data_IF_867572365703
#
_entry.id   IF_867572365703
#
_cell.length_a   1.000
_cell.length_b   1.000
_cell.length_c   1.000
_cell.angle_alpha   90.00
_cell.angle_beta   90.00
_cell.angle_gamma   90.00
#
_symmetry.space_group_name_H-M   'P 1'
#
loop_
_entity.id
_entity.type
_entity.pdbx_description
1 polymer ?
#
# COMPACT_ATOMS: atom_id res chain seq x y z
N UNK A 1 -49.99 -34.14 -39.83
CA UNK A 1 -48.72 -33.70 -39.60
C UNK A 1 -48.51 -32.87 -38.42
N UNK A 2 -48.14 -32.93 -37.53
CA UNK A 2 -47.13 -32.14 -36.08
C UNK A 2 -47.64 -30.82 -35.39
N UNK A 3 -48.71 -30.82 -34.50
CA UNK A 3 -48.35 -31.64 -33.40
C UNK A 3 -48.26 -30.14 -32.06
N UNK A 4 -49.31 -29.92 -31.42
CA UNK A 4 -49.42 -28.68 -30.33
C UNK A 4 -48.80 -29.40 -29.45
N UNK A 5 -47.80 -28.57 -28.58
CA UNK A 5 -46.88 -29.36 -27.61
C UNK A 5 -47.40 -27.86 -26.40
N UNK A 6 -48.09 -29.01 -25.59
CA UNK A 6 -48.54 -28.37 -24.31
C UNK A 6 -47.46 -27.53 -23.46
N UNK A 7 -47.28 -26.86 -22.92
CA UNK A 7 -46.26 -26.36 -21.84
C UNK A 7 -46.88 -26.64 -20.58
N UNK A 8 -46.03 -27.70 -20.23
CA UNK A 8 -45.91 -28.05 -18.45
C UNK A 8 -46.22 -26.82 -17.00
N UNK A 9 -47.53 -26.59 -16.89
CA UNK A 9 -47.43 -25.95 -15.65
C UNK A 9 -46.53 -26.38 -14.68
N UNK A 10 -45.59 -26.14 -14.29
CA UNK A 10 -44.54 -26.19 -12.79
C UNK A 10 -45.70 -26.15 -11.81
N UNK A 11 -46.07 -26.90 -10.66
CA UNK A 11 -46.27 -26.90 -9.33
C UNK A 11 -45.76 -25.73 -8.07
N UNK A 12 -46.32 -24.90 -8.11
CA UNK A 12 -45.34 -23.95 -7.18
C UNK A 12 -45.33 -24.80 -5.73
N UNK A 13 -44.74 -25.16 -5.19
CA UNK A 13 -43.87 -25.51 -4.11
C UNK A 13 -44.40 -24.12 -2.94
N UNK A 14 -45.11 -24.77 -1.94
CA UNK A 14 -45.30 -23.29 -1.01
C UNK A 14 -44.32 -23.27 -0.01
N UNK A 15 -43.81 -21.98 0.06
CA UNK A 15 -42.92 -21.88 1.17
C UNK A 15 -43.15 -21.77 2.94
N UNK A 16 -42.94 -23.12 3.41
CA UNK A 16 -42.92 -23.45 4.22
C UNK A 16 -42.27 -22.18 4.84
N UNK A 17 -43.13 -21.58 6.10
CA UNK A 17 -42.63 -20.38 7.11
C UNK A 17 -42.31 -21.53 8.06
N UNK A 18 -40.72 -21.34 8.04
CA UNK A 18 -39.80 -21.82 9.54
C UNK A 18 -40.56 -20.43 10.70
N UNK A 19 -41.32 -21.00 11.32
CA UNK A 19 -42.08 -20.25 12.66
C UNK A 19 -40.92 -20.92 14.09
N UNK A 20 -39.99 -19.65 14.16
CA UNK A 20 -38.66 -19.90 15.11
C UNK A 20 -39.46 -19.71 16.72
N UNK A 21 -39.47 -21.03 17.37
CA UNK A 21 -39.78 -21.01 18.76
C UNK A 21 -39.20 -20.72 19.44
N UNK A 22 -38.87 -19.44 20.12
CA UNK A 22 -38.53 -19.28 21.86
C UNK A 22 -37.40 -20.20 22.58
N UNK A 23 -36.30 -19.45 22.24
CA UNK A 23 -35.22 -20.01 23.27
C UNK A 23 -35.02 -19.47 24.03
N UNK A 24 -35.24 -19.65 25.43
CA UNK A 24 -35.04 -18.60 26.61
C UNK A 24 -33.52 -17.84 26.85
N UNK A 25 -33.89 -16.38 26.99
CA UNK A 25 -33.59 -15.48 27.73
C UNK A 25 -31.73 -15.82 27.96
N UNK A 26 -31.20 -14.73 27.46
CA UNK A 26 -30.08 -14.66 27.41
C UNK A 26 -29.79 -13.27 28.21
N UNK A 27 -30.46 -12.57 29.40
CA UNK A 27 -30.18 -11.77 29.66
C UNK A 27 -28.76 -11.73 30.31
N UNK A 28 -27.64 -10.63 30.16
CA UNK A 28 -26.62 -10.50 30.50
C UNK A 28 -25.19 -10.29 29.73
N UNK A 29 -25.67 -9.18 28.35
CA UNK A 29 -24.53 -8.63 27.62
C UNK A 29 -24.94 -7.23 27.99
N UNK A 30 -23.77 -6.74 29.10
CA UNK A 30 -23.51 -5.46 29.12
C UNK A 30 -23.35 -4.62 27.89
N UNK A 31 -24.09 -3.75 27.32
CA UNK A 31 -23.74 -3.15 26.14
C UNK A 31 -22.68 -2.56 26.38
N UNK A 32 -21.36 -2.83 26.02
CA UNK A 32 -20.09 -1.74 26.75
C UNK A 32 -20.08 -1.07 25.62
N UNK A 33 -20.29 0.36 25.98
CA UNK A 33 -20.43 1.57 25.29
C UNK A 33 -18.85 1.75 24.95
N UNK A 34 -18.86 1.47 22.97
CA UNK A 34 -17.41 1.81 22.74
C UNK A 34 -17.29 3.38 22.55
N UNK A 35 -16.20 3.80 23.15
CA UNK A 35 -15.96 5.02 23.31
C UNK A 35 -16.00 5.62 21.23
N UNK A 36 -16.83 6.41 21.34
CA UNK A 36 -16.90 6.80 20.14
C UNK A 36 -15.68 8.13 19.34
N UNK A 37 -14.44 8.06 20.17
CA UNK A 37 -13.61 8.62 19.62
C UNK A 37 -12.98 8.63 18.30
N UNK A 38 -13.14 7.37 18.09
CA UNK A 38 -12.15 6.63 16.98
C UNK A 38 -12.73 7.40 15.66
N UNK A 39 -13.93 7.76 15.50
CA UNK A 39 -14.43 8.34 14.17
C UNK A 39 -13.91 9.52 13.43
N UNK A 40 -13.44 10.58 14.44
CA UNK A 40 -13.06 11.58 13.81
C UNK A 40 -11.71 11.73 12.89
N UNK A 41 -10.57 10.81 13.58
CA UNK A 41 -9.40 11.20 12.81
C UNK A 41 -9.72 10.65 11.34
N UNK A 42 -10.15 9.19 11.77
CA UNK A 42 -10.36 8.01 10.18
C UNK A 42 -11.33 8.68 9.02
N UNK A 43 -11.78 9.64 9.37
CA UNK A 43 -13.17 11.19 8.60
C UNK A 43 -12.36 11.79 8.01
N UNK A 44 -11.40 12.54 9.08
CA UNK A 44 -10.07 13.47 8.90
C UNK A 44 -9.49 13.07 7.43
N UNK A 45 -8.95 11.88 7.87
CA UNK A 45 -8.07 11.20 6.89
C UNK A 45 -8.14 10.72 5.64
N UNK A 46 -9.26 9.97 5.74
CA UNK A 46 -10.65 9.83 4.01
C UNK A 46 -10.77 11.40 3.53
N UNK A 47 -10.64 12.18 4.04
CA UNK A 47 -11.26 13.79 3.35
C UNK A 47 -10.15 14.16 3.21
N UNK A 48 -9.31 14.06 3.85
CA UNK A 48 -7.90 14.86 3.44
C UNK A 48 -7.17 13.94 2.27
N UNK A 49 -7.29 12.63 2.46
CA UNK A 49 -6.72 11.93 0.84
C UNK A 49 -7.32 11.89 -0.19
N UNK A 50 -8.62 12.26 0.11
CA UNK A 50 -9.71 12.42 -1.23
C UNK A 50 -9.30 13.95 -1.68
N UNK A 51 -9.50 15.09 -1.00
CA UNK A 51 -9.27 16.24 -1.31
C UNK A 51 -7.60 16.20 -2.19
N UNK A 52 -6.62 15.62 -1.47
CA UNK A 52 -5.48 15.85 -1.91
C UNK A 52 -5.51 15.11 -3.80
N UNK A 53 -6.02 14.03 -3.77
CA UNK A 53 -6.29 13.81 -5.05
C UNK A 53 -6.91 13.43 -6.28
N UNK A 54 -8.32 14.89 -5.62
CA UNK A 54 -9.17 15.15 -6.55
C UNK A 54 -8.22 16.31 -7.05
N UNK A 55 -7.65 17.46 -5.83
CA UNK A 55 -6.87 18.49 -7.07
C UNK A 55 -5.86 18.15 -7.13
N UNK A 56 -4.85 16.94 -6.63
CA UNK A 56 -3.58 16.70 -7.70
C UNK A 56 -3.55 15.97 -9.12
N UNK A 57 -5.01 15.34 -9.16
CA UNK A 57 -5.38 14.76 -10.13
C UNK A 57 -5.15 15.70 -11.97
N UNK A 58 -5.42 16.70 -11.90
CA UNK A 58 -5.45 17.47 -13.19
C UNK A 58 -3.85 17.79 -13.04
N UNK A 59 -3.28 18.42 -12.03
CA UNK A 59 -1.44 18.46 -12.52
C UNK A 59 -1.27 17.37 -13.01
N UNK A 60 -1.42 16.02 -11.81
CA UNK A 60 -0.75 14.77 -12.57
C UNK A 60 -0.99 14.50 -14.36
N UNK A 61 -1.76 14.74 -14.87
CA UNK A 61 -1.99 14.38 -15.82
C UNK A 61 -1.91 15.66 -16.76
N UNK A 62 -1.22 16.74 -16.93
CA UNK A 62 -1.11 17.68 -17.69
C UNK A 62 0.65 18.00 -17.20
N UNK A 63 1.48 17.18 -16.37
CA UNK A 63 2.64 17.53 -15.97
C UNK A 63 3.88 17.23 -17.27
N UNK A 64 3.32 16.32 -17.91
CA UNK A 64 4.22 15.78 -19.11
C UNK A 64 4.34 16.58 -20.56
N UNK A 65 2.94 17.29 -21.00
CA UNK A 65 2.62 17.67 -22.02
C UNK A 65 3.26 18.73 -22.50
N UNK A 66 4.22 19.75 -21.60
CA UNK A 66 4.33 20.87 -21.79
C UNK A 66 6.34 20.33 -22.42
N UNK A 67 6.30 19.09 -22.09
CA UNK A 67 7.57 18.48 -22.91
C UNK A 67 7.18 17.72 -24.26
N UNK A 68 5.89 17.72 -24.86
CA UNK A 68 5.32 17.03 -25.82
C UNK A 68 4.83 17.95 -26.55
N UNK A 69 4.36 19.37 -26.23
CA UNK A 69 4.09 20.22 -27.10
C UNK A 69 4.78 21.34 -26.47
N UNK A 70 5.62 22.19 -26.85
CA UNK A 70 5.92 23.82 -26.31
C UNK A 70 4.80 24.94 -26.17
N UNK A 71 4.53 25.21 -25.03
CA UNK A 71 3.49 26.10 -24.87
C UNK A 71 1.90 25.08 -24.15
N UNK A 72 1.89 24.41 -24.07
CA UNK A 72 1.07 23.12 -23.20
C UNK A 72 0.42 23.73 -21.68
N UNK A 73 -0.33 23.50 -21.66
CA UNK A 73 -0.72 23.93 -20.63
C UNK A 73 -0.10 22.90 -19.20
N UNK A 74 0.45 23.87 -18.33
CA UNK A 74 1.20 23.14 -17.50
C UNK A 74 1.46 23.97 -15.94
N UNK A 75 -0.28 23.82 -15.28
CA UNK A 75 -0.44 24.73 -14.06
C UNK A 75 0.43 24.31 -12.50
N UNK A 76 0.98 22.95 -12.90
CA UNK A 76 1.60 22.47 -12.10
C UNK A 76 3.21 23.03 -12.07
N UNK A 77 3.85 23.58 -13.02
CA UNK A 77 4.99 24.33 -13.24
C UNK A 77 5.09 25.24 -12.78
N UNK A 78 3.69 26.01 -13.04
CA UNK A 78 3.83 27.86 -12.86
C UNK A 78 3.26 27.58 -11.34
N UNK A 79 2.19 26.61 -10.48
CA UNK A 79 2.01 26.68 -9.30
C UNK A 79 3.87 26.55 -8.33
N UNK A 80 4.64 25.59 -9.14
CA UNK A 80 5.74 25.05 -7.77
C UNK A 80 6.76 26.70 -8.41
N UNK A 81 6.63 27.13 -9.33
CA UNK A 81 7.11 28.15 -9.25
C UNK A 81 7.32 29.67 -8.80
N UNK A 82 5.89 29.67 -8.26
CA UNK A 82 5.59 30.89 -7.65
C UNK A 82 5.80 30.49 -6.05
N UNK A 83 5.42 28.94 -5.46
CA UNK A 83 5.76 28.75 -4.33
C UNK A 83 7.13 28.33 -3.91
N UNK A 84 8.13 27.99 -5.05
CA UNK A 84 9.34 27.87 -4.36
C UNK A 84 10.23 28.83 -5.17
N UNK A 85 10.97 28.53 -6.70
CA UNK A 85 11.39 29.73 -7.71
C UNK A 85 11.08 29.58 -9.07
N UNK A 86 11.14 30.42 -9.90
CA UNK A 86 11.22 29.86 -11.44
C UNK A 86 12.68 29.48 -12.04
N UNK A 87 13.83 29.59 -11.12
CA UNK A 87 14.94 29.37 -11.16
C UNK A 87 15.25 27.48 -11.10
N UNK A 88 14.48 27.15 -9.65
CA UNK A 88 14.21 25.58 -9.25
C UNK A 88 13.40 24.85 -10.12
N UNK A 89 12.64 25.46 -10.19
CA UNK A 89 12.12 25.00 -11.74
C UNK A 89 12.57 24.65 -13.37
N UNK A 90 12.82 25.70 -13.22
CA UNK A 90 14.08 25.67 -14.56
C UNK A 90 15.08 24.11 -14.74
N UNK A 91 15.70 24.52 -13.61
CA UNK A 91 16.92 23.30 -13.50
C UNK A 91 16.00 22.27 -13.20
N UNK A 92 14.91 21.76 -12.88
CA UNK A 92 14.67 21.02 -12.68
C UNK A 92 13.69 20.82 -14.30
N UNK A 93 13.73 20.95 -14.88
CA UNK A 93 12.95 21.12 -16.47
C UNK A 93 14.17 20.64 -17.23
N UNK A 94 15.21 20.91 -17.22
CA UNK A 94 17.06 20.97 -17.60
C UNK A 94 17.58 19.27 -17.69
N UNK A 95 17.27 18.76 -16.37
CA UNK A 95 17.31 17.59 -15.85
C UNK A 95 16.48 16.48 -16.26
N UNK A 96 15.43 16.59 -16.64
CA UNK A 96 14.20 15.76 -16.92
C UNK A 96 14.26 15.72 -18.36
N UNK A 97 14.98 16.45 -19.12
CA UNK A 97 14.72 16.28 -21.13
C UNK A 97 15.31 14.82 -21.64
N UNK A 98 16.49 15.29 -20.98
CA UNK A 98 17.32 14.05 -21.64
C UNK A 98 16.77 12.70 -21.04
N UNK A 99 16.22 12.37 -19.88
CA UNK A 99 15.34 11.30 -19.63
C UNK A 99 14.26 10.61 -20.05
N UNK A 100 13.76 11.70 -20.61
CA UNK A 100 12.45 11.79 -20.97
C UNK A 100 12.44 11.64 -22.47
N UNK A 101 13.33 12.04 -23.55
CA UNK A 101 13.12 12.05 -24.40
C UNK A 101 12.88 10.57 -25.50
N UNK A 102 12.94 9.30 -25.32
CA UNK A 102 13.38 8.12 -25.77
C UNK A 102 11.94 7.39 -24.77
N UNK A 103 11.32 8.09 -24.09
CA UNK A 103 10.50 7.04 -23.41
C UNK A 103 8.83 8.25 -22.94
N UNK A 104 8.72 9.99 -23.39
CA UNK A 104 7.72 10.36 -23.32
C UNK A 104 6.60 9.71 -23.89
N UNK A 105 6.45 9.60 -24.80
CA UNK A 105 4.94 8.68 -24.53
C UNK A 105 4.30 7.29 -23.59
N UNK A 106 5.26 6.50 -22.95
CA UNK A 106 4.82 5.73 -22.17
C UNK A 106 5.17 6.29 -20.83
N UNK A 107 5.67 7.75 -20.53
CA UNK A 107 5.55 8.83 -19.27
C UNK A 107 4.11 9.16 -19.53
N UNK A 108 4.09 10.01 -20.44
CA UNK A 108 2.10 10.51 -21.07
C UNK A 108 1.26 9.46 -20.05
N UNK A 109 1.49 8.33 -20.86
CA UNK A 109 0.36 7.60 -20.65
C UNK A 109 0.38 7.42 -19.35
N UNK A 110 1.28 6.71 -18.55
CA UNK A 110 1.62 6.66 -16.92
C UNK A 110 0.69 7.61 -16.20
N UNK A 111 1.48 8.91 -16.74
CA UNK A 111 0.96 9.82 -15.78
C UNK A 111 -0.54 10.36 -15.79
N UNK A 112 -1.30 10.35 -17.19
CA UNK A 112 -2.52 10.26 -17.54
C UNK A 112 -3.26 9.82 -16.48
N UNK A 113 -3.34 8.30 -16.47
CA UNK A 113 -3.46 6.85 -15.96
C UNK A 113 -3.33 7.40 -14.59
N UNK A 114 -2.34 7.92 -13.75
CA UNK A 114 -1.61 8.22 -12.96
C UNK A 114 -2.77 9.18 -11.88
N UNK A 115 -2.82 9.91 -12.80
CA UNK A 115 -4.24 10.98 -12.73
C UNK A 115 -5.39 10.43 -12.48
N UNK A 116 -5.51 9.34 -13.45
CA UNK A 116 -7.06 8.90 -13.72
C UNK A 116 -7.35 7.88 -12.22
N UNK A 117 -6.24 7.50 -11.63
CA UNK A 117 -5.98 6.65 -10.51
C UNK A 117 -6.33 7.05 -9.61
N UNK A 118 -5.76 8.63 -9.29
CA UNK A 118 -6.14 9.39 -8.04
C UNK A 118 -7.64 9.43 -7.87
N UNK A 119 -8.08 9.58 -8.53
CA UNK A 119 -9.94 9.61 -9.30
C UNK A 119 -10.53 8.19 -8.57
N UNK A 120 -10.32 7.63 -9.24
CA UNK A 120 -10.87 6.25 -8.78
C UNK A 120 -10.80 5.45 -7.63
N UNK A 121 -9.37 5.85 -7.17
CA UNK A 121 -9.27 5.27 -5.82
C UNK A 121 -10.01 6.01 -4.72
N UNK A 122 -10.55 7.00 -4.47
CA UNK A 122 -11.59 7.96 -3.53
C UNK A 122 -12.73 7.32 -4.07
N UNK A 123 -12.91 6.99 -5.23
CA UNK A 123 -14.29 6.60 -5.21
C UNK A 123 -14.65 5.55 -5.25
N UNK A 124 -13.61 4.42 -5.57
CA UNK A 124 -13.67 3.46 -4.68
C UNK A 124 -14.07 3.40 -3.06
N UNK A 125 -13.89 4.22 -2.34
CA UNK A 125 -13.91 4.51 -1.35
C UNK A 125 -15.50 5.04 -0.45
N UNK A 126 -16.19 5.57 -1.63
CA UNK A 126 -17.60 6.31 -1.97
C UNK A 126 -18.41 5.09 -1.12
N UNK A 127 -19.16 5.71 -0.07
CA UNK A 127 -20.04 4.59 0.65
C UNK A 127 -21.32 4.59 -0.16
N UNK A 128 -21.51 5.45 -1.36
CA UNK A 128 -22.71 4.78 -2.48
C UNK A 128 -22.06 3.76 -3.18
N UNK A 129 -21.03 4.18 -3.62
CA UNK A 129 -20.26 2.59 -4.58
C UNK A 129 -20.09 1.98 -3.89
N UNK A 130 -19.99 1.19 -2.81
CA UNK A 130 -19.56 0.42 -1.89
C UNK A 130 -21.01 -0.13 -1.45
N UNK A 131 -22.30 0.42 -1.83
CA UNK A 131 -23.50 0.03 -1.84
C UNK A 131 -24.14 -0.93 -2.74
N UNK A 132 -23.65 -0.05 -3.75
CA UNK A 132 -23.64 -1.05 -5.32
C UNK A 132 -22.79 -1.71 -5.88
N UNK A 133 -22.71 -2.89 -5.23
CA UNK A 133 -21.89 -4.15 -5.59
C UNK A 133 -21.92 -4.03 -6.84
N UNK A 134 -22.53 -3.79 -7.98
CA UNK A 134 -22.15 -4.16 -9.59
C UNK A 134 -21.17 -2.68 -9.80
N UNK A 135 -21.33 -1.65 -9.28
CA UNK A 135 -20.67 -0.11 -9.48
C UNK A 135 -19.30 -0.84 -8.76
N UNK A 136 -19.23 -1.07 -7.93
CA UNK A 136 -17.85 -1.25 -6.93
C UNK A 136 -17.66 -2.19 -7.94
N UNK A 137 -17.52 -3.32 -8.33
CA UNK A 137 -17.29 -4.21 -9.25
C UNK A 137 -16.39 -4.02 -10.34
N UNK A 138 -17.33 -3.34 -11.03
CA UNK A 138 -17.07 -1.99 -11.96
C UNK A 138 -15.99 -0.82 -12.05
N UNK A 139 -15.99 -0.52 -11.29
CA UNK A 139 -14.82 0.75 -10.76
C UNK A 139 -13.33 -0.14 -10.55
N UNK A 140 -13.71 -1.48 -9.65
CA UNK A 140 -12.70 -2.28 -9.11
C UNK A 140 -11.90 -2.54 -10.59
N UNK A 141 -12.64 -3.35 -11.81
CA UNK A 141 -11.98 -3.64 -12.81
C UNK A 141 -10.84 -2.52 -13.44
N UNK A 142 -11.97 -1.24 -13.45
CA UNK A 142 -11.52 -0.10 -14.21
C UNK A 142 -10.13 0.55 -13.57
N UNK A 143 -10.11 0.37 -12.87
CA UNK A 143 -9.18 0.53 -11.20
C UNK A 143 -7.80 -0.50 -12.04
N UNK A 144 -7.97 -1.91 -11.88
CA UNK A 144 -7.36 -2.49 -11.63
C UNK A 144 -6.69 -2.66 -12.98
N UNK A 145 -7.25 -2.27 -14.09
CA UNK A 145 -6.72 -1.96 -15.56
C UNK A 145 -5.81 -1.11 -15.63
N UNK A 146 -6.47 0.29 -15.15
CA UNK A 146 -6.07 1.43 -15.12
C UNK A 146 -4.68 1.25 -14.58
N UNK A 147 -4.26 0.55 -13.38
CA UNK A 147 -3.17 0.60 -12.41
C UNK A 147 -2.03 -0.54 -13.27
N UNK A 148 -2.15 -1.64 -14.56
CA UNK A 148 -1.76 -2.67 -14.98
C UNK A 148 -1.32 -1.49 -16.14
N UNK A 149 -2.11 -0.81 -17.17
CA UNK A 149 -1.37 -0.09 -18.36
C UNK A 149 -0.75 1.16 -17.93
N UNK A 150 -0.94 1.74 -16.73
CA UNK A 150 0.24 2.84 -16.05
C UNK A 150 1.72 2.36 -16.20
N UNK A 151 1.25 1.22 -15.08
CA UNK A 151 2.72 0.28 -14.50
C UNK A 151 3.55 -0.48 -15.67
N UNK A 152 2.89 -0.55 -16.83
CA UNK A 152 3.48 -1.46 -18.16
C UNK A 152 4.08 0.05 -18.34
N UNK A 153 3.56 1.73 -18.36
CA UNK A 153 4.10 2.68 -19.17
C UNK A 153 5.32 3.38 -18.61
N UNK A 154 5.14 3.22 -17.20
CA UNK A 154 6.42 3.18 -15.99
C UNK A 154 7.74 2.25 -16.43
N UNK A 155 7.20 0.80 -16.39
CA UNK A 155 8.13 -0.38 -16.64
C UNK A 155 8.72 -0.27 -17.94
N UNK A 156 8.03 0.63 -19.20
CA UNK A 156 8.91 0.53 -20.36
C UNK A 156 10.19 1.99 -20.18
N UNK A 157 9.70 2.76 -19.26
CA UNK A 157 10.61 3.95 -18.86
C UNK A 157 12.09 2.93 -17.95
N UNK A 158 11.71 2.96 -17.45
CA UNK A 158 12.53 2.05 -16.50
C UNK A 158 13.40 0.75 -17.23
N UNK A 159 12.59 0.10 -18.17
CA UNK A 159 13.23 -0.91 -19.08
C UNK A 159 14.45 -0.26 -19.88
N UNK A 160 14.00 1.44 -20.57
CA UNK A 160 14.74 1.64 -21.62
C UNK A 160 15.72 2.98 -20.87
N UNK A 161 16.05 2.76 -19.76
CA UNK A 161 16.77 4.10 -19.03
C UNK A 161 17.21 2.81 -18.14
N UNK A 162 18.64 2.88 -18.38
CA UNK A 162 19.84 2.78 -17.29
C UNK A 162 19.84 3.92 -16.02
N UNK A 163 20.09 2.72 -14.99
CA UNK A 163 19.99 3.94 -13.50
C UNK A 163 20.55 5.03 -13.40
N UNK A 164 21.43 4.97 -13.63
CA UNK A 164 22.86 6.04 -14.05
C UNK A 164 22.22 7.22 -14.81
N UNK A 165 21.24 6.76 -15.76
CA UNK A 165 20.67 8.29 -16.70
C UNK A 165 18.69 8.25 -16.49
N UNK A 166 18.73 7.77 -15.42
CA UNK A 166 17.43 7.86 -14.36
C UNK A 166 17.12 9.60 -13.94
N UNK A 167 15.64 9.86 -14.29
CA UNK A 167 15.65 11.01 -13.03
C UNK A 167 15.97 10.72 -11.79
N UNK A 168 16.95 11.69 -11.39
CA UNK A 168 17.66 11.84 -10.20
C UNK A 168 18.61 10.46 -9.58
N UNK A 169 19.17 9.95 -10.62
CA UNK A 169 19.89 8.78 -10.75
C UNK A 169 19.42 7.61 -10.28
N UNK A 170 20.88 6.49 -9.72
CA UNK A 170 20.02 5.29 -9.56
C UNK A 170 19.85 4.95 -8.58
N UNK A 171 19.89 5.59 -6.92
CA UNK A 171 19.20 5.52 -5.80
C UNK A 171 17.41 5.61 -6.23
N UNK A 172 17.15 6.72 -7.41
CA UNK A 172 15.89 7.02 -7.56
C UNK A 172 15.29 5.75 -8.60
N UNK A 173 16.50 5.94 -9.21
CA UNK A 173 15.33 4.56 -10.55
C UNK A 173 15.29 3.09 -9.85
N UNK A 174 16.06 2.46 -9.01
CA UNK A 174 16.09 1.49 -7.81
C UNK A 174 14.73 1.84 -6.64
N UNK A 175 14.41 2.81 -6.53
CA UNK A 175 12.77 2.83 -5.81
C UNK A 175 11.97 2.98 -6.78
N UNK A 176 12.12 4.05 -8.11
CA UNK A 176 10.78 3.57 -8.76
C UNK A 176 10.57 2.23 -9.46
N UNK A 177 11.51 1.08 -9.42
CA UNK A 177 11.49 0.02 -9.82
C UNK A 177 10.93 -1.22 -8.70
N UNK A 178 10.96 -0.83 -7.75
CA UNK A 178 10.06 -1.40 -6.50
C UNK A 178 9.34 -0.86 -5.79
N UNK A 179 8.86 0.16 -5.93
CA UNK A 179 7.76 0.73 -6.40
C UNK A 179 6.57 0.30 -7.11
N UNK A 180 7.22 0.03 -8.45
CA UNK A 180 6.79 -0.68 -9.75
C UNK A 180 6.43 -2.15 -9.42
N UNK A 181 7.23 -2.75 -8.43
CA UNK A 181 6.79 -4.18 -8.32
C UNK A 181 5.97 -4.22 -7.64
N UNK A 182 6.09 -3.50 -6.43
CA UNK A 182 4.95 -3.85 -5.04
C UNK A 182 3.84 -2.95 -5.27
N UNK A 183 3.44 -2.11 -6.43
CA UNK A 183 2.17 -1.39 -6.76
C UNK A 183 1.27 -2.92 -7.92
N UNK A 184 2.32 -3.45 -8.82
CA UNK A 184 1.59 -4.55 -9.47
C UNK A 184 1.73 -5.39 -8.81
N UNK A 185 2.44 -6.43 -8.02
CA UNK A 185 2.25 -7.38 -7.16
C UNK A 185 0.75 -7.13 -6.20
N UNK A 186 0.61 -5.95 -5.52
CA UNK A 186 -0.26 -5.52 -4.76
C UNK A 186 -1.51 -5.70 -5.28
N UNK A 187 -1.71 -4.90 -6.47
CA UNK A 187 -3.25 -5.52 -7.29
C UNK A 187 -3.09 -6.68 -7.43
N UNK A 188 -2.65 -7.25 -8.05
CA UNK A 188 -2.89 -8.80 -8.53
C UNK A 188 -2.89 -9.71 -6.60
N UNK A 189 -2.28 -9.65 -5.67
CA UNK A 189 -2.89 -10.19 -4.60
C UNK A 189 -4.28 -9.40 -4.18
N UNK A 190 -4.57 -8.56 -4.66
CA UNK A 190 -5.86 -7.77 -4.27
C UNK A 190 -6.67 -8.63 -5.31
N UNK A 191 -6.93 -8.59 -6.30
CA UNK A 191 -7.69 -9.55 -7.43
C UNK A 191 -7.62 -10.82 -6.67
N UNK A 192 -6.39 -11.98 -6.77
CA UNK A 192 -6.43 -13.05 -6.44
C UNK A 192 -7.76 -13.07 -4.82
N UNK A 193 -7.40 -12.17 -3.95
CA UNK A 193 -7.83 -12.40 -2.93
C UNK A 193 -9.64 -11.68 -3.27
N UNK A 194 -10.10 -11.25 -3.70
CA UNK A 194 -11.44 -11.41 -4.65
C UNK A 194 -12.22 -12.18 -5.18
N UNK A 195 -11.11 -12.73 -6.09
CA UNK A 195 -11.47 -13.92 -6.65
C UNK A 195 -11.96 -14.91 -5.21
N UNK A 196 -10.95 -15.30 -5.11
CA UNK A 196 -11.11 -16.38 -3.56
C UNK A 196 -12.05 -15.93 -2.66
N UNK A 197 -13.10 -15.16 -2.58
CA UNK A 197 -14.02 -14.46 -1.46
C UNK A 197 -13.46 -14.13 -0.44
N UNK A 198 -12.06 -13.38 -0.38
CA UNK A 198 -11.74 -12.97 0.47
C UNK A 198 -11.85 -11.17 0.60
N UNK A 199 -12.76 -10.94 1.15
CA UNK A 199 -12.71 -9.36 0.84
C UNK A 199 -11.72 -8.25 1.91
N UNK A 200 -11.54 -9.08 3.27
CA UNK A 200 -11.03 -8.49 4.28
C UNK A 200 -9.12 -8.73 3.67
N UNK A 201 -8.57 -9.41 2.71
CA UNK A 201 -7.41 -9.79 2.28
C UNK A 201 -7.22 -8.68 0.61
N UNK A 202 -8.36 -8.78 0.34
CA UNK A 202 -8.40 -7.50 -1.05
C UNK A 202 -8.40 -6.44 -0.75
N UNK A 203 -9.13 -6.15 0.36
CA UNK A 203 -9.42 -4.53 1.09
C UNK A 203 -7.42 -4.06 1.77
N UNK A 204 -6.76 -5.29 2.42
CA UNK A 204 -5.70 -5.18 2.47
C UNK A 204 -4.74 -4.87 1.37
N UNK A 205 -5.19 -5.69 0.47
CA UNK A 205 -3.75 -5.22 -0.82
C UNK A 205 -4.31 -4.06 -1.40
N UNK A 206 -5.47 -3.87 -1.72
CA UNK A 206 -5.90 -2.77 -2.52
C UNK A 206 -5.46 -1.34 -1.89
N UNK A 207 -5.46 -1.39 -0.38
CA UNK A 207 -4.95 -0.43 0.38
C UNK A 207 -3.66 0.00 0.62
N UNK A 208 -2.33 -1.53 0.37
CA UNK A 208 -1.56 -1.17 -0.01
C UNK A 208 -1.11 -0.34 -1.18
N UNK A 209 -1.73 -1.12 -2.66
CA UNK A 209 -1.81 -0.55 -3.67
C UNK A 209 -1.60 0.57 -3.98
N UNK A 210 -2.87 1.09 -3.44
CA UNK A 210 -3.05 2.27 -3.11
C UNK A 210 -2.10 3.75 -2.34
N UNK A 211 -1.75 2.92 -1.90
CA UNK A 211 -0.36 3.76 -1.02
C UNK A 211 1.04 3.66 -1.58
N UNK A 212 1.22 2.26 -2.62
CA UNK A 212 2.36 2.70 -3.35
C UNK A 212 2.15 3.97 -4.89
N UNK A 213 1.02 3.86 -4.71
CA UNK A 213 0.62 4.80 -6.33
C UNK A 213 0.49 6.32 -5.58
N UNK A 214 0.30 6.12 -4.22
CA UNK A 214 -0.11 7.77 -3.16
C UNK A 214 1.86 8.23 -3.05
N UNK A 215 2.79 7.47 -3.37
CA UNK A 215 4.44 8.07 -3.52
C UNK A 215 4.71 8.96 -4.25
N UNK A 216 3.97 9.07 -5.76
CA UNK A 216 4.20 10.48 -6.64
C UNK A 216 3.53 11.40 -6.47
N UNK A 217 1.91 11.59 -5.65
CA UNK A 217 1.44 12.73 -5.67
C UNK A 217 2.45 13.53 -4.41
N UNK A 218 2.67 12.41 -3.48
CA UNK A 218 3.33 13.00 -2.33
C UNK A 218 4.69 13.66 -2.58
N UNK A 219 5.38 12.91 -3.48
CA UNK A 219 7.11 13.66 -3.79
C UNK A 219 6.62 14.69 -4.53
N UNK A 220 5.49 15.26 -4.95
CA UNK A 220 5.28 16.28 -5.65
C UNK A 220 4.50 17.54 -4.67
N UNK A 221 4.33 16.95 -4.10
CA UNK A 221 4.11 17.82 -2.52
C UNK A 221 5.28 18.47 -1.84
N UNK A 222 5.98 17.32 -1.74
CA UNK A 222 7.00 17.57 -1.14
C UNK A 222 8.30 18.20 -2.19
N UNK A 223 8.04 18.63 -3.31
CA UNK A 223 8.60 19.61 -3.99
C UNK A 223 8.51 20.86 -3.92
N UNK A 224 7.24 21.20 -3.44
CA UNK A 224 6.65 22.83 -2.69
C UNK A 224 7.30 22.29 -1.44
N UNK A 225 7.21 21.65 -0.72
CA UNK A 225 7.47 21.77 0.90
C UNK A 225 9.17 21.65 1.28
N UNK A 226 9.33 20.38 0.68
CA UNK A 226 11.11 20.43 1.04
C UNK A 226 11.72 21.36 0.74
N UNK A 227 12.35 22.08 -0.13
CA UNK A 227 13.01 23.48 -0.81
C UNK A 227 12.67 25.03 0.52
N UNK A 228 11.80 24.82 1.01
CA UNK A 228 11.18 25.89 1.92
C UNK A 228 11.87 25.88 3.42
N UNK A 229 12.23 23.83 3.68
CA UNK A 229 13.24 23.94 5.33
C UNK A 229 13.88 23.59 4.59
N UNK A 230 14.69 23.17 3.51
CA UNK A 230 16.12 22.75 2.77
C UNK A 230 16.40 24.25 1.87
N UNK A 231 16.35 25.12 1.64
CA UNK A 231 16.90 25.72 0.65
C UNK A 231 18.03 26.36 0.18
N UNK A 232 18.02 25.95 -1.30
CA UNK A 232 19.05 25.97 -1.82
C UNK A 232 19.72 25.05 -2.26
N UNK A 233 19.23 23.48 -2.46
CA UNK A 233 19.10 21.90 -2.46
C UNK A 233 18.97 22.36 -3.70
N UNK A 234 19.47 21.40 -4.92
CA UNK A 234 18.86 21.09 -6.37
C UNK A 234 17.52 19.86 -6.39
N UNK A 235 16.81 19.98 -7.29
CA UNK A 235 15.89 18.76 -7.45
C UNK A 235 16.15 17.22 -7.04
N UNK A 236 17.32 16.90 -7.57
CA UNK A 236 18.12 15.64 -7.26
C UNK A 236 18.67 15.55 -5.56
N UNK A 237 19.02 16.28 -4.97
CA UNK A 237 19.36 15.98 -3.59
C UNK A 237 17.83 16.46 -2.80
N UNK A 238 17.07 17.18 -3.12
CA UNK A 238 15.50 16.97 -2.41
C UNK A 238 14.95 15.72 -2.67
N UNK A 239 14.96 15.42 -3.82
CA UNK A 239 14.47 13.90 -4.16
C UNK A 239 14.95 12.88 -3.55
N UNK A 240 16.42 12.75 -3.17
CA UNK A 240 16.95 12.10 -2.41
C UNK A 240 16.50 12.22 -0.81
N UNK A 241 16.39 13.14 -0.30
CA UNK A 241 15.66 13.55 0.99
C UNK A 241 14.06 12.30 0.85
N UNK A 242 13.45 13.00 -0.35
CA UNK A 242 12.23 12.31 -0.16
C UNK A 242 12.25 10.87 0.03
N UNK A 243 12.70 10.40 -0.96
CA UNK A 243 12.58 8.45 -1.50
C UNK A 243 13.49 8.07 -0.11
N UNK A 244 13.99 8.85 1.23
CA UNK A 244 14.18 7.99 2.41
C UNK A 244 13.03 8.01 3.26
N UNK A 245 12.02 8.53 2.91
CA UNK A 245 10.64 8.42 3.95
C UNK A 245 9.31 8.15 3.13
N UNK A 246 8.90 8.70 2.11
CA UNK A 246 8.00 8.52 1.34
C UNK A 246 7.50 7.19 0.94
N UNK A 247 8.90 5.94 1.12
CA UNK A 247 8.03 4.66 0.87
C UNK A 247 7.24 4.11 2.41
N UNK A 248 8.23 4.92 3.97
CA UNK A 248 7.72 4.37 4.69
C UNK A 248 6.06 4.97 5.22
N UNK A 249 6.48 6.20 4.69
CA UNK A 249 5.06 6.89 4.79
C UNK A 249 3.92 6.30 3.91
N UNK A 250 3.93 6.29 3.23
CA UNK A 250 2.67 5.32 2.07
C UNK A 250 2.55 3.80 2.88
N UNK A 251 3.12 2.92 3.43
CA UNK A 251 3.23 1.83 3.43
C UNK A 251 2.77 1.53 5.21
N UNK A 252 3.42 2.72 5.90
CA UNK A 252 2.36 3.16 7.24
C UNK A 252 1.03 3.55 6.75
N UNK A 253 0.74 4.64 6.24
CA UNK A 253 -0.56 4.86 6.20
C UNK A 253 -1.45 3.66 5.86
N UNK A 254 -0.95 2.75 4.70
CA UNK A 254 -2.12 2.03 4.27
C UNK A 254 -2.13 0.63 5.31
N UNK A 255 -0.97 0.81 6.53
CA UNK A 255 -1.30 -0.49 7.31
C UNK A 255 -2.41 0.24 8.41
N UNK A 256 -2.45 1.69 8.55
CA UNK A 256 -3.50 2.31 9.95
C UNK A 256 -4.51 2.12 8.73
N UNK A 257 -4.87 2.45 7.81
CA UNK A 257 -6.07 2.58 7.29
C UNK A 257 -6.72 1.56 7.11
N UNK A 258 -5.51 -0.02 6.84
CA UNK A 258 -6.36 -1.28 6.87
C UNK A 258 -6.28 -1.20 8.51
N UNK A 259 -6.16 -1.56 9.64
CA UNK A 259 -6.21 -0.96 10.99
C UNK A 259 -7.48 -1.05 11.17
N UNK A 260 -7.62 0.14 10.84
CA UNK A 260 -8.88 1.38 11.10
C UNK A 260 -10.34 0.42 10.49
N UNK A 261 -9.64 -0.04 9.19
CA UNK A 261 -11.24 -0.87 9.06
C UNK A 261 -11.54 -2.19 9.73
N UNK A 262 -10.52 -3.12 9.84
CA UNK A 262 -10.66 -4.39 10.45
C UNK A 262 -10.94 -4.32 11.44
N UNK A 263 -12.27 -4.66 12.14
CA UNK A 263 -12.73 -4.34 13.47
C UNK A 263 -12.59 -5.92 14.63
N UNK A 264 -12.51 -6.15 13.51
CA UNK A 264 -11.88 -8.46 14.35
C UNK A 264 -11.18 -8.07 15.57
N UNK A 265 -11.17 -8.61 16.93
CA UNK A 265 -10.58 -8.47 17.94
C UNK A 265 -10.05 -9.93 18.15
N UNK A 266 -10.54 -10.92 17.47
CA UNK A 266 -10.03 -12.19 17.45
C UNK A 266 -9.93 -13.07 16.12
N UNK A 267 -9.52 -13.58 15.41
CA UNK A 267 -9.80 -14.24 13.97
C UNK A 267 -9.82 -16.50 14.71
N UNK A 268 -11.04 -16.95 14.56
CA UNK A 268 -10.84 -18.61 14.76
C UNK A 268 -9.91 -19.33 14.05
N UNK A 269 -9.08 -20.48 14.29
CA UNK A 269 -7.93 -21.03 13.99
C UNK A 269 -7.02 -20.35 13.83
N UNK A 270 -6.36 -19.13 14.81
CA UNK A 270 -5.16 -18.81 15.11
C UNK A 270 -5.01 -19.56 16.04
N UNK A 271 -3.54 -19.85 15.78
CA UNK A 271 -2.79 -20.88 16.98
C UNK A 271 -1.82 -19.94 16.90
N UNK A 272 -0.55 -20.42 17.79
CA UNK A 272 0.44 -19.54 18.17
C UNK A 272 1.16 -18.59 17.45
N UNK A 273 1.56 -17.18 18.17
CA UNK A 273 1.93 -15.86 17.56
C UNK A 273 3.35 -16.42 16.26
N UNK A 274 2.90 -16.35 15.59
CA UNK A 274 4.11 -15.86 14.53
C UNK A 274 4.98 -14.47 14.24
N UNK A 275 4.34 -14.13 15.14
CA UNK A 275 5.92 -13.06 15.97
C UNK A 275 6.28 -13.21 17.34
N UNK A 276 6.58 -14.76 17.64
CA UNK A 276 6.72 -14.51 19.21
C UNK A 276 7.93 -14.00 19.71
N UNK A 277 7.97 -13.59 21.17
CA UNK A 277 8.81 -12.47 21.52
C UNK A 277 10.42 -13.26 21.10
N UNK A 278 10.80 -13.86 20.55
CA UNK A 278 12.09 -14.49 20.15
C UNK A 278 12.63 -13.83 18.87
N UNK A 279 11.45 -13.74 18.28
CA UNK A 279 11.47 -13.23 16.74
C UNK A 279 11.52 -12.04 16.58
N UNK A 280 10.68 -11.38 17.84
CA UNK A 280 10.57 -9.73 17.82
C UNK A 280 11.83 -9.22 18.30
N UNK A 281 12.44 -9.73 18.64
CA UNK A 281 13.61 -9.85 19.70
C UNK A 281 14.77 -9.75 18.81
N UNK A 282 14.96 -11.16 18.54
CA UNK A 282 15.84 -10.89 17.23
C UNK A 282 15.82 -9.76 15.79
N UNK A 283 14.56 -9.37 15.92
CA UNK A 283 14.60 -8.64 14.84
C UNK A 283 14.76 -7.14 15.23
N UNK A 284 14.64 -6.95 16.60
CA UNK A 284 14.99 -5.71 17.29
C UNK A 284 16.80 -5.42 17.22
N UNK A 285 17.14 -6.46 17.71
CA UNK A 285 18.48 -6.63 17.78
C UNK A 285 19.03 -6.60 16.31
N UNK A 286 19.12 -7.19 15.12
CA UNK A 286 19.30 -7.23 13.89
C UNK A 286 19.03 -5.66 13.47
N UNK A 287 17.67 -5.06 13.88
CA UNK A 287 17.56 -3.77 13.16
C UNK A 287 18.39 -2.60 13.56
N UNK A 288 18.80 -3.18 15.39
CA UNK A 288 19.43 -1.95 15.85
C UNK A 288 21.06 -1.93 15.32
N UNK A 289 21.31 -3.22 15.12
CA UNK A 289 23.12 -2.99 14.65
C UNK A 289 23.11 -2.61 13.59
N UNK A 290 21.72 -2.77 12.46
CA UNK A 290 22.19 -2.11 11.30
C UNK A 290 22.12 -0.59 11.04
N UNK A 291 20.98 -0.04 12.09
CA UNK A 291 20.60 1.28 11.96
C UNK A 291 22.08 2.29 12.64
N UNK A 292 22.56 1.04 13.48
CA UNK A 292 24.11 1.95 13.88
C UNK A 292 25.00 1.87 13.19
N UNK A 293 25.20 1.14 12.34
CA UNK A 293 25.96 1.00 10.66
C UNK A 293 25.43 2.15 10.04
N UNK A 294 24.21 1.74 9.55
CA UNK A 294 23.92 3.15 8.77
C UNK A 294 23.93 4.61 9.06
N UNK A 295 23.76 4.85 10.67
CA UNK A 295 24.15 6.14 10.87
C UNK A 295 25.13 6.49 10.86
N UNK A 296 26.42 5.63 11.27
CA UNK A 296 27.35 5.65 11.39
C UNK A 296 28.36 6.51 9.99
N UNK A 297 27.32 5.11 8.81
CA UNK A 297 28.37 5.51 7.11
C UNK A 297 27.32 7.05 6.46
N UNK A 298 26.46 7.17 7.03
CA UNK A 298 25.75 8.31 6.13
C UNK A 298 26.54 9.50 7.07
N UNK A 299 26.94 9.46 8.38
CA UNK A 299 26.93 10.71 9.08
C UNK A 299 28.78 10.79 8.64
N UNK A 300 29.26 9.58 7.84
CA UNK A 300 30.76 10.22 7.43
C UNK A 300 30.63 10.80 6.46
N UNK A 301 29.68 11.08 5.41
CA UNK A 301 28.90 11.95 4.16
C UNK A 301 28.61 13.98 4.54
N UNK A 302 29.06 13.81 5.84
CA UNK A 302 28.88 15.23 6.63
C UNK A 302 27.21 15.65 6.14
N UNK A 303 27.01 16.47 6.04
CA UNK A 303 25.66 17.29 5.73
C UNK A 303 25.20 17.15 5.13
N UNK A 304 24.93 15.80 3.87
CA UNK A 304 24.63 15.36 3.12
C UNK A 304 23.75 14.61 3.59
N UNK A 305 24.51 13.80 4.22
CA UNK A 305 23.97 12.25 5.03
C UNK A 305 23.23 12.21 5.96
N UNK A 306 23.98 13.43 7.02
CA UNK A 306 22.91 14.17 8.22
C UNK A 306 21.54 14.55 7.90
N UNK A 307 21.07 14.88 6.40
CA UNK A 307 19.87 15.05 6.33
C UNK A 307 18.82 14.19 5.26
N UNK A 308 20.07 12.93 4.99
CA UNK A 308 19.61 11.70 4.91
C UNK A 308 18.79 10.93 5.43
N UNK A 309 19.73 10.89 6.36
CA UNK A 309 19.21 10.49 8.41
C UNK A 309 18.16 11.48 8.75
N UNK A 310 18.03 12.37 8.82
CA UNK A 310 16.81 12.93 9.57
C UNK A 310 15.38 12.77 8.97
N UNK A 311 15.98 13.00 7.36
CA UNK A 311 14.56 12.03 6.53
C UNK A 311 14.29 10.85 6.43
N UNK A 312 15.01 9.79 6.71
CA UNK A 312 14.53 8.46 7.58
C UNK A 312 14.60 8.27 8.74
N UNK A 313 15.03 8.53 9.89
CA UNK A 313 15.34 8.75 11.01
C UNK A 313 13.56 8.80 11.44
N UNK A 314 13.28 10.00 11.79
CA UNK A 314 11.75 10.32 12.01
C UNK A 314 11.03 9.91 11.73
N UNK A 315 10.59 9.86 10.25
CA UNK A 315 9.18 8.83 10.13
C UNK A 315 9.28 7.39 10.14
N UNK A 316 10.94 6.78 10.48
CA UNK A 316 11.11 5.21 11.04
C UNK A 316 10.34 5.60 12.94
N UNK A 317 11.00 6.11 13.28
CA UNK A 317 10.84 6.53 14.75
C UNK A 317 9.35 6.97 14.79
N UNK A 318 8.32 7.50 14.30
CA UNK A 318 7.27 7.64 14.57
C UNK A 318 6.27 6.24 14.02
N UNK A 319 6.81 5.85 12.98
CA UNK A 319 5.89 4.30 12.58
C UNK A 319 6.09 3.58 14.00
N UNK A 320 7.55 3.01 14.22
CA UNK A 320 7.85 2.03 15.28
C UNK A 320 6.95 2.31 16.53
N UNK A 321 6.78 3.87 17.11
CA UNK A 321 6.46 4.09 18.33
C UNK A 321 4.72 3.91 17.94
N UNK A 322 4.17 3.85 16.65
CA UNK A 322 2.66 4.12 16.80
C UNK A 322 3.11 2.15 16.50
N UNK A 323 3.23 1.49 16.12
CA UNK A 323 3.52 -0.10 15.67
C UNK A 323 3.47 -0.42 17.30
N UNK A 324 4.27 0.06 17.94
CA UNK A 324 4.74 -0.70 19.25
C UNK A 324 3.42 -0.23 20.62
N UNK A 325 2.85 1.13 20.62
CA UNK A 325 1.66 1.41 21.12
C UNK A 325 0.87 0.68 21.17
N UNK A 326 0.17 0.48 19.31
CA UNK A 326 -0.71 -0.47 19.28
C UNK A 326 -0.96 -1.34 19.59
N UNK A 327 0.73 -2.39 19.31
CA UNK A 327 0.39 -3.72 19.68
C UNK A 327 0.52 -3.82 21.64
N UNK A 328 0.82 -3.39 22.13
CA UNK A 328 0.94 -3.51 23.70
C UNK A 328 -0.64 -2.84 23.95
N UNK A 329 -1.66 -1.55 23.22
CA UNK A 329 -2.76 -1.18 23.95
C UNK A 329 -3.82 -2.42 23.28
N UNK A 330 -3.48 -2.83 22.27
CA UNK A 330 -4.36 -3.90 21.28
C UNK A 330 -3.83 -5.70 22.84
N UNK A 331 -3.02 -5.54 23.38
CA UNK A 331 -2.33 -6.50 24.34
C UNK A 331 -3.69 -6.45 25.66
N UNK A 332 -3.42 -5.14 25.94
CA UNK A 332 -4.17 -4.83 27.37
C UNK A 332 -5.60 -5.14 27.11
N UNK A 333 -6.33 -4.61 25.74
CA UNK A 333 -7.56 -5.29 25.33
C UNK A 333 -7.70 -5.83 25.28
N UNK A 334 -7.35 -7.30 25.30
CA UNK A 334 -7.72 -8.79 24.38
C UNK A 334 -7.81 -8.97 23.62
N UNK A 335 -7.48 -8.12 22.46
CA UNK A 335 -7.52 -7.65 21.24
C UNK A 335 -6.44 -8.26 20.36
N UNK A 336 -6.40 -9.90 20.55
CA UNK A 336 -5.34 -10.75 20.28
C UNK A 336 -5.10 -10.66 18.47
N UNK A 337 -5.87 -10.75 17.51
CA UNK A 337 -5.58 -10.29 16.38
C UNK A 337 -5.09 -9.22 15.81
N UNK A 338 -5.28 -8.05 16.76
CA UNK A 338 -4.98 -6.97 16.21
C UNK A 338 -3.71 -6.95 16.89
N UNK A 339 -3.15 -7.39 18.14
CA UNK A 339 -2.08 -7.05 18.76
C UNK A 339 -1.14 -8.33 17.81
N UNK A 340 -1.41 -9.31 17.31
CA UNK A 340 -0.64 -9.73 16.08
C UNK A 340 -0.65 -9.41 15.14
N UNK A 341 -1.02 -9.02 14.46
CA UNK A 341 -0.72 -7.85 13.02
C UNK A 341 0.46 -6.72 13.23
N UNK A 342 -0.19 -6.15 15.03
CA UNK A 342 0.86 -4.83 14.64
C UNK A 342 2.43 -5.58 15.12
N UNK A 343 2.57 -6.63 16.05
CA UNK A 343 3.64 -7.25 16.41
C UNK A 343 4.39 -7.78 14.71
N UNK A 344 3.92 -8.24 13.81
CA UNK A 344 4.31 -8.88 12.25
C UNK A 344 4.78 -7.59 11.57
N UNK A 345 3.79 -6.78 11.68
CA UNK A 345 4.49 -5.50 11.29
C UNK A 345 5.70 -3.92 11.71
N UNK A 346 5.56 -4.46 12.94
CA UNK A 346 6.78 -4.05 13.67
C UNK A 346 7.76 -4.57 13.67
N UNK A 347 7.62 -5.95 13.82
CA UNK A 347 9.20 -6.88 13.39
C UNK A 347 9.61 -6.68 12.04
N UNK A 348 8.61 -6.50 10.78
CA UNK A 348 9.06 -6.10 9.34
C UNK A 348 9.95 -4.49 9.48
N UNK A 349 9.13 -3.88 10.02
CA UNK A 349 9.93 -2.33 10.13
C UNK A 349 11.21 -2.28 11.02
N UNK A 350 11.66 -3.31 12.35
CA UNK A 350 12.32 -3.95 12.61
C UNK A 350 13.74 -4.17 11.73
N UNK A 351 13.06 -4.90 11.07
CA UNK A 351 14.30 -5.56 10.26
C UNK A 351 14.52 -4.93 8.92
N UNK A 352 13.81 -3.67 8.88
CA UNK A 352 14.12 -2.96 7.60
C UNK A 352 15.66 -2.04 7.29
N UNK A 353 16.66 -1.73 8.73
CA UNK A 353 17.45 -1.34 8.38
C UNK A 353 18.39 -2.49 8.08
N UNK A 354 17.95 -3.98 8.88
CA UNK A 354 18.91 -4.76 8.52
C UNK A 354 18.93 -5.31 6.93
N UNK A 355 17.60 -5.40 6.32
CA UNK A 355 17.14 -5.22 4.92
C UNK A 355 18.26 -4.47 3.78
N UNK A 356 18.28 -3.05 4.55
CA UNK A 356 18.61 -1.90 3.76
C UNK A 356 20.10 -2.09 3.82
N UNK A 357 21.03 -2.44 4.93
CA UNK A 357 22.61 -2.88 4.93
C UNK A 357 22.81 -4.25 3.85
N UNK A 358 21.62 -5.08 3.39
CA UNK A 358 22.14 -6.21 2.77
C UNK A 358 22.05 -5.93 1.95
N UNK A 359 20.74 -5.05 1.16
CA UNK A 359 20.79 -4.52 -0.05
C UNK A 359 21.94 -3.69 -0.69
N UNK A 360 22.64 -2.68 0.34
CA UNK A 360 23.62 -2.05 0.29
C UNK A 360 24.99 -3.11 -0.58
N UNK A 361 25.15 -4.24 0.22
CA UNK A 361 26.01 -5.45 -0.69
C UNK A 361 25.84 -5.60 -2.17
N UNK A 362 24.55 -6.02 -2.40
CA UNK A 362 24.06 -6.02 -3.40
C UNK A 362 24.05 -5.05 -4.21
N UNK A 363 23.80 -4.00 -4.32
CA UNK A 363 23.37 -2.34 -5.21
C UNK A 363 25.24 -2.28 -5.26
N UNK A 364 26.05 -2.59 -4.81
CA UNK A 364 27.98 -2.34 -5.24
C UNK A 364 28.01 -3.23 -6.19
N UNK A 365 27.54 -4.76 -5.49
CA UNK A 365 27.97 -6.07 -6.64
C UNK A 365 27.17 -5.85 -7.80
N UNK A 366 26.11 -5.86 -8.01
CA UNK A 366 24.82 -6.09 -9.28
C UNK A 366 25.14 -4.96 -10.12
N UNK A 367 25.11 -3.96 -9.46
CA UNK A 367 25.03 -2.36 -10.26
C UNK A 367 25.83 -1.50 -10.54
N UNK A 368 27.10 -2.19 -9.62
CA UNK A 368 28.52 -1.30 -9.71
C UNK A 368 28.53 0.14 -9.15
N UNK A 369 27.16 0.58 -8.34
CA UNK A 369 26.93 1.66 -7.55
C UNK A 369 27.81 1.96 -6.91
N UNK A 370 28.55 2.98 -6.65
CA UNK A 370 29.24 4.12 -5.08
C UNK A 370 28.43 3.76 -4.19
N UNK A 371 29.13 3.58 -3.06
CA UNK A 371 28.95 3.62 -1.67
C UNK A 371 27.75 4.15 -1.24
N UNK A 372 27.87 5.48 -1.33
CA UNK A 372 26.60 6.19 -0.99
C UNK A 372 25.47 6.12 -1.31
N UNK A 373 25.41 6.01 -3.37
CA UNK A 373 24.32 5.68 -3.72
C UNK A 373 23.50 4.24 -3.47
N UNK A 374 24.45 3.03 -3.39
CA UNK A 374 24.23 1.86 -3.01
C UNK A 374 23.20 2.23 -1.86
N UNK A 375 24.09 2.78 -0.56
CA UNK A 375 23.55 3.16 0.91
C UNK A 375 22.28 4.03 0.67
N UNK A 376 22.33 4.77 0.09
CA UNK A 376 20.76 5.53 -0.15
C UNK A 376 19.36 4.58 -0.67
N UNK A 377 20.00 4.28 -2.05
CA UNK A 377 19.10 2.96 -2.54
C UNK A 377 18.17 2.29 -1.66
N UNK A 378 19.31 1.28 -0.71
CA UNK A 378 18.97 -0.06 0.22
C UNK A 378 18.29 0.80 1.00
N UNK A 379 18.34 2.15 1.72
CA UNK A 379 17.74 2.72 2.99
C UNK A 379 16.35 2.87 2.32
N UNK A 380 16.52 3.24 1.33
CA UNK A 380 14.79 3.82 0.90
C UNK A 380 13.84 3.51 0.37
N UNK A 381 14.47 2.05 -0.13
CA UNK A 381 13.30 0.60 0.11
C UNK A 381 13.00 -0.37 0.92
N UNK A 382 13.53 -0.19 2.30
CA UNK A 382 13.96 -1.29 3.22
C UNK A 382 12.61 -1.26 4.21
N UNK A 383 11.94 0.31 4.26
CA UNK A 383 10.62 0.11 4.99
C UNK A 383 9.57 -0.14 4.10
N UNK A 384 9.86 0.11 2.76
CA UNK A 384 8.78 -0.22 1.33
C UNK A 384 8.52 -1.83 1.60
N UNK A 385 10.05 -2.64 1.34
CA UNK A 385 9.83 -3.98 0.76
C UNK A 385 9.75 -4.76 2.58
N UNK A 386 9.66 -4.61 3.53
CA UNK A 386 9.79 -5.11 4.59
C UNK A 386 8.41 -5.15 4.96
N UNK A 387 7.65 -3.89 4.78
CA UNK A 387 6.11 -3.95 5.17
C UNK A 387 5.31 -4.42 3.57
N UNK A 388 5.49 -4.48 2.82
CA UNK A 388 4.69 -5.44 1.82
C UNK A 388 5.14 -6.92 2.69
N UNK A 389 6.72 -7.31 3.07
CA UNK A 389 6.63 -8.51 3.49
C UNK A 389 5.74 -8.58 4.54
N UNK A 390 5.80 -8.21 5.70
CA UNK A 390 4.70 -7.97 6.44
C UNK A 390 2.97 -8.42 6.15
N UNK A 391 2.73 -7.48 5.12
CA UNK A 391 1.59 -7.34 4.81
C UNK A 391 0.78 -8.89 4.46
N UNK A 392 1.93 -9.96 3.31
CA UNK A 392 1.93 -10.86 2.75
C UNK A 392 1.97 -11.57 3.87
N UNK A 393 2.91 -11.84 5.20
CA UNK A 393 2.66 -12.69 6.25
C UNK A 393 1.44 -12.90 6.77
N UNK A 394 1.46 -11.62 7.07
CA UNK A 394 -0.85 -11.66 7.56
C UNK A 394 -1.31 -11.97 6.93
N UNK A 395 -1.14 -11.85 5.15
CA UNK A 395 -2.48 -12.62 4.67
C UNK A 395 -2.19 -13.73 4.45
N UNK A 396 -1.14 -14.61 4.81
CA UNK A 396 -0.95 -15.96 4.50
C UNK A 396 -1.32 -16.63 6.15
N UNK A 397 -0.95 -15.64 7.34
CA UNK A 397 -1.56 -16.15 8.39
C UNK A 397 -3.10 -16.31 8.27
N UNK A 398 -3.69 -15.17 7.43
CA UNK A 398 -5.14 -15.20 7.60
C UNK A 398 -5.72 -16.55 7.23
N UNK A 399 -5.20 -16.68 5.69
CA UNK A 399 -5.69 -18.18 5.14
C UNK A 399 -5.35 -19.64 5.38
N UNK A 400 -4.32 -19.58 6.69
CA UNK A 400 -3.87 -20.50 7.31
C UNK A 400 -4.85 -21.36 8.45
N UNK A 401 -5.20 -19.66 8.91
CA UNK A 401 -6.32 -19.89 10.10
C UNK A 401 -7.52 -20.67 9.86
N UNK A 402 -8.11 -20.15 8.05
CA UNK A 402 -9.35 -20.63 7.28
C UNK A 402 -8.94 -21.98 7.20
N UNK A 403 -7.88 -22.35 7.11
CA UNK A 403 -7.73 -23.76 6.12
C UNK A 403 -7.71 -24.48 7.34
N UNK A 404 -7.09 -24.31 8.65
CA UNK A 404 -7.32 -25.06 10.03
C UNK A 404 -8.55 -25.04 10.53
N UNK A 405 -9.22 -24.25 10.41
CA UNK A 405 -10.38 -24.46 10.58
C UNK A 405 -11.58 -25.03 9.65
N UNK A 406 -11.23 -25.01 8.39
CA UNK A 406 -11.56 -25.96 7.26
C UNK A 406 -11.63 -27.48 7.47
N UNK A 407 -10.27 -27.19 8.10
CA UNK A 407 -9.97 -29.20 8.41
C UNK A 407 -10.90 -29.63 9.98
N UNK A 408 -11.01 -29.00 10.57
CA UNK A 408 -11.65 -29.10 11.66
C UNK A 408 -12.83 -29.76 11.81
N UNK A 409 -13.50 -28.90 10.10
CA UNK A 409 -15.02 -29.12 10.58
C UNK A 409 -15.17 -30.86 10.15
N UNK A 410 -15.82 -31.86 10.90
CA UNK A 410 -15.69 -33.30 10.44
C UNK A 410 -16.45 -33.16 9.04
N UNK A 411 -15.98 -34.18 8.46
CA UNK A 411 -16.89 -34.33 6.97
C UNK A 411 -18.15 -34.78 7.12
N UNK A 412 -19.22 -34.39 6.51
CA UNK A 412 -20.54 -34.04 6.63
C UNK A 412 -20.57 -36.03 6.73
N UNK A 413 -21.34 -36.09 7.78
CA UNK A 413 -21.72 -37.92 7.62
C UNK A 413 -22.37 -38.05 6.50
N UNK A 414 -22.15 -38.99 5.36
CA UNK A 414 -22.39 -40.06 4.19
C UNK A 414 -24.04 -39.91 4.80
N UNK A 415 -25.33 -38.58 4.38
CA UNK A 415 -26.68 -39.13 4.95
C UNK A 415 -26.88 -40.79 4.76
N UNK A 416 -26.92 -41.00 5.67
CA UNK A 416 -27.78 -42.70 5.70
C UNK A 416 -28.82 -42.80 4.75
N UNK A 417 -29.05 -43.16 3.69
CA UNK A 417 -29.60 -43.56 2.55
C UNK A 417 -31.48 -43.30 3.17
N UNK A 418 -32.21 -42.65 3.27
CA UNK A 418 -33.69 -42.57 3.44
C UNK A 418 -33.94 -43.97 3.23
N UNK A 419 -34.78 -44.62 4.31
CA UNK A 419 -35.01 -46.22 3.99
C UNK A 419 -35.71 -45.49 2.91
N UNK A 420 -35.88 -46.67 1.50
CA UNK A 420 -36.69 -46.54 0.20
C UNK A 420 -37.92 -47.76 1.08
N UNK A 421 -39.19 -46.80 0.76
CA UNK A 421 -40.20 -47.19 1.30
C UNK A 421 -40.49 -48.18 0.16
N UNK A 422 -40.70 -49.49 0.78
CA UNK A 422 -41.01 -50.69 0.02
C UNK A 422 -41.97 -50.95 -0.57
N UNK A 423 -42.92 -51.02 -1.99
CA UNK A 423 -43.87 -50.72 -2.03
C UNK A 423 -44.60 -51.88 -1.39
#
# INVERSE_FOLDING_TARGET
>A
MRGLGDEDSEPRVPRRGYRDEGGPNRRGQGVAVRPSTSSGWRRAAAVTVTVVCLWYAPFAMTELWSYARPGAPAPGKWLLAHLVSPRYVADALATRVAPYRHSLLPLLVHSVLGGLLMLLGPAQLLTAARRRAPLHRALGVLFAVTVYVSMAGAGAYLARTAPRDAFSGAAFWIVLATILAGTVLSVTFGILAAIGGHPDLHQRWMLLCYGYLLTAPLLRLEWGALPTVLPGLPMTEVNRVAIMHLGSLVVFGALLASRARDPRDTVEGLGRSWAPLPVTAAAHLAGAAALVWIVRDLSGYGAAGRRLLAGYLLPYAVSYVVMALGARRAGRTGRLWAREEWRIHLTGLCLAPALSAAAVALFQHSLALDRFTALTAGVAIGCGMTAFGATLVVSLRLMYAREVLRRTVPAPSPSTPAPTAVP
#
